data_IF_802999929573
#
_entry.id   IF_802999929573
#
_cell.length_a   1.000
_cell.length_b   1.000
_cell.length_c   1.000
_cell.angle_alpha   90.00
_cell.angle_beta   90.00
_cell.angle_gamma   90.00
#
_symmetry.space_group_name_H-M   'P 1'
#
loop_
_entity.id
_entity.type
_entity.pdbx_description
1 polymer ?
#
# COMPACT_ATOMS: atom_id res chain seq x y z
N UNK A 1 -2.65 -46.45 -25.95
CA UNK A 1 -2.46 -46.10 -24.59
C UNK A 1 -1.39 -45.13 -24.16
N UNK A 2 -0.10 -46.06 -24.46
CA UNK A 2 1.15 -45.56 -24.28
C UNK A 2 1.38 -43.54 -24.69
N UNK A 3 0.65 -43.38 -25.60
CA UNK A 3 1.14 -41.60 -26.30
C UNK A 3 -0.56 -40.73 -25.28
N UNK A 4 -1.10 -41.35 -25.01
CA UNK A 4 -2.01 -40.74 -24.15
C UNK A 4 -1.22 -40.49 -22.55
N UNK A 5 -1.00 -41.74 -21.88
CA UNK A 5 -0.12 -41.34 -20.85
C UNK A 5 1.15 -40.50 -20.88
N UNK A 6 1.87 -40.43 -22.06
CA UNK A 6 2.62 -39.03 -22.10
C UNK A 6 2.11 -37.63 -22.45
N UNK A 7 0.84 -37.21 -22.94
CA UNK A 7 0.41 -36.23 -23.04
C UNK A 7 -0.39 -35.74 -21.57
N UNK A 8 -0.51 -36.71 -20.87
CA UNK A 8 -1.60 -36.30 -19.36
C UNK A 8 0.07 -36.30 -18.51
N UNK A 9 0.88 -36.86 -18.69
CA UNK A 9 2.23 -36.94 -17.67
C UNK A 9 2.81 -34.98 -17.98
N UNK A 10 2.65 -34.48 -19.73
CA UNK A 10 3.72 -33.51 -19.39
C UNK A 10 2.26 -32.17 -19.58
N UNK A 11 0.94 -32.44 -19.61
CA UNK A 11 0.03 -31.77 -18.51
C UNK A 11 0.33 -31.60 -17.03
N UNK A 12 0.40 -32.43 -16.52
CA UNK A 12 0.55 -32.79 -15.26
C UNK A 12 1.53 -31.56 -15.09
N UNK A 13 2.84 -32.00 -15.40
CA UNK A 13 4.60 -31.87 -15.23
C UNK A 13 4.31 -29.64 -15.59
N UNK A 14 3.37 -29.54 -16.69
CA UNK A 14 3.08 -28.08 -16.87
C UNK A 14 2.19 -27.67 -15.82
N UNK A 15 1.42 -27.86 -15.18
CA UNK A 15 0.01 -27.66 -14.16
C UNK A 15 1.33 -27.20 -12.54
N UNK A 16 2.75 -28.36 -12.32
CA UNK A 16 3.57 -28.09 -11.40
C UNK A 16 4.15 -26.68 -11.50
N UNK A 17 4.93 -26.54 -13.01
CA UNK A 17 5.21 -25.16 -13.23
C UNK A 17 4.83 -23.86 -13.22
N UNK A 18 3.14 -23.79 -13.57
CA UNK A 18 2.47 -22.61 -13.09
C UNK A 18 2.41 -22.17 -12.28
N UNK A 19 1.93 -23.12 -11.08
CA UNK A 19 1.72 -23.11 -9.37
C UNK A 19 3.61 -22.39 -9.04
N UNK A 20 4.43 -22.32 -9.63
CA UNK A 20 6.04 -22.19 -8.94
C UNK A 20 6.23 -20.83 -9.40
N UNK A 21 6.05 -20.24 -10.42
CA UNK A 21 5.77 -18.67 -10.66
C UNK A 21 5.80 -17.37 -10.09
N UNK A 22 4.59 -18.02 -9.43
CA UNK A 22 3.33 -16.88 -9.07
C UNK A 22 4.02 -16.80 -7.50
N UNK A 23 5.46 -16.35 -7.14
CA UNK A 23 5.48 -15.58 -5.86
C UNK A 23 5.99 -14.17 -6.47
N UNK A 24 5.47 -13.54 -7.34
CA UNK A 24 5.23 -12.26 -7.38
C UNK A 24 5.53 -11.47 -6.01
N UNK A 25 6.25 -10.52 -6.25
CA UNK A 25 5.96 -9.78 -4.70
C UNK A 25 5.06 -8.79 -3.83
N UNK A 26 5.43 -9.24 -2.43
CA UNK A 26 3.76 -8.41 -2.11
C UNK A 26 3.65 -7.08 -2.38
N UNK A 27 2.69 -6.40 -2.69
CA UNK A 27 2.62 -4.70 -2.75
C UNK A 27 1.99 -4.00 -1.43
N UNK A 28 2.59 -3.34 -0.79
CA UNK A 28 1.86 -2.05 0.44
C UNK A 28 1.58 -0.98 -0.28
N UNK A 29 0.11 -0.93 -0.53
CA UNK A 29 -0.53 0.56 -0.66
C UNK A 29 -0.90 1.45 0.49
N UNK A 30 0.81 2.22 0.99
CA UNK A 30 0.43 3.19 2.42
C UNK A 30 -0.22 4.48 1.43
N UNK A 31 -1.25 5.44 2.47
CA UNK A 31 -1.49 6.03 2.03
C UNK A 31 -1.53 7.43 3.15
N UNK A 32 -1.36 8.71 3.12
CA UNK A 32 -2.46 9.92 4.13
C UNK A 32 -3.66 10.44 3.85
N UNK A 33 -4.58 10.58 4.42
CA UNK A 33 -5.90 10.97 3.94
C UNK A 33 -6.44 11.66 5.03
N UNK A 34 -6.33 13.04 5.29
CA UNK A 34 -6.97 14.25 6.15
C UNK A 34 -8.95 14.02 5.87
N UNK A 35 -8.59 13.77 4.30
CA UNK A 35 -10.40 14.29 4.08
C UNK A 35 -11.46 13.43 3.40
N UNK A 36 -10.42 11.86 3.09
CA UNK A 36 -10.75 10.83 2.46
C UNK A 36 -10.50 10.81 1.15
N UNK A 37 -10.55 12.04 0.19
CA UNK A 37 -9.99 11.74 -0.84
C UNK A 37 -9.29 10.96 -1.86
N UNK A 38 -7.44 10.85 -0.73
CA UNK A 38 -6.45 9.74 -0.87
C UNK A 38 -6.83 8.42 -0.71
N UNK A 39 -7.70 8.63 0.56
CA UNK A 39 -8.51 7.06 0.80
C UNK A 39 -9.05 6.01 -0.06
N UNK A 40 -10.06 6.81 -0.74
CA UNK A 40 -10.55 6.12 -1.75
C UNK A 40 -9.62 6.04 -3.42
N UNK A 41 -8.97 6.91 -3.13
CA UNK A 41 -7.59 6.40 -4.57
C UNK A 41 -7.09 5.32 -4.13
N UNK A 42 -6.42 5.13 -2.94
CA UNK A 42 -5.62 4.23 -2.57
C UNK A 42 -6.62 2.81 -2.41
N UNK A 43 -7.48 2.65 -1.87
CA UNK A 43 -8.69 1.62 -2.18
C UNK A 43 -8.44 0.96 -3.44
N UNK A 44 -8.92 1.73 -4.74
CA UNK A 44 -8.92 1.37 -6.16
C UNK A 44 -7.37 0.95 -6.40
N UNK A 45 -6.58 1.41 -5.97
CA UNK A 45 -4.83 1.35 -6.22
C UNK A 45 -4.74 -0.30 -5.59
N UNK A 46 -5.14 -0.52 -4.43
CA UNK A 46 -4.61 -1.76 -3.43
C UNK A 46 -5.91 -2.99 -4.13
N UNK A 47 -6.80 -2.44 -4.70
CA UNK A 47 -8.22 -3.93 -5.35
C UNK A 47 -6.97 -3.79 -6.72
N UNK A 48 -6.58 -2.74 -7.60
CA UNK A 48 -5.82 -3.01 -8.97
C UNK A 48 -4.86 -4.01 -9.19
N UNK A 49 -3.84 -3.85 -7.88
CA UNK A 49 -3.06 -4.20 -7.71
C UNK A 49 -2.52 -5.76 -7.05
N UNK A 50 -3.54 -6.35 -6.19
CA UNK A 50 -3.76 -7.13 -5.55
C UNK A 50 -2.91 -6.73 -3.71
N UNK A 51 -2.98 -5.12 -3.39
CA UNK A 51 -2.25 -4.96 -2.74
C UNK A 51 -3.03 -4.85 -0.89
N UNK A 52 -1.96 -4.99 0.04
CA UNK A 52 -2.12 -5.09 1.27
C UNK A 52 -2.41 -3.51 1.64
N UNK A 53 -3.19 -2.95 2.01
CA UNK A 53 -4.05 -1.38 2.38
C UNK A 53 -3.58 -0.79 3.60
N UNK A 54 -2.86 0.44 3.60
CA UNK A 54 -2.06 0.92 5.19
C UNK A 54 -2.40 2.24 5.32
N UNK A 55 -3.02 2.48 6.38
CA UNK A 55 -3.18 4.06 6.38
C UNK A 55 -2.41 4.13 7.26
N UNK A 56 -1.22 5.91 6.82
CA UNK A 56 -0.36 6.22 7.60
C UNK A 56 -1.35 7.09 8.76
N UNK A 57 -1.60 6.37 9.98
CA UNK A 57 -2.03 7.27 10.84
C UNK A 57 -1.50 8.22 11.91
N UNK A 58 -1.78 9.59 12.02
CA UNK A 58 -0.97 10.66 12.43
C UNK A 58 -1.54 10.29 13.95
N UNK A 59 -1.33 10.86 14.96
CA UNK A 59 -0.79 10.80 16.40
C UNK A 59 -2.03 11.36 16.86
N UNK A 60 -2.28 13.17 16.00
CA UNK A 60 -3.22 14.05 16.41
C UNK A 60 -3.54 13.69 14.97
N UNK A 61 -5.03 13.56 14.92
CA UNK A 61 -5.76 13.86 13.35
C UNK A 61 -5.68 15.69 13.14
N UNK A 62 -5.81 15.64 11.56
CA UNK A 62 -5.98 17.33 11.78
C UNK A 62 -7.60 17.74 11.12
N UNK A 63 -7.53 18.58 11.92
CA UNK A 63 -8.84 19.24 11.49
C UNK A 63 -8.64 20.01 10.76
N UNK A 64 -10.07 20.83 10.43
CA UNK A 64 -10.06 21.95 9.47
C UNK A 64 -9.16 23.11 9.63
N UNK A 65 -9.42 23.44 10.90
CA UNK A 65 -8.23 24.49 11.15
C UNK A 65 -7.06 24.33 10.88
N UNK A 66 -6.73 22.86 11.18
CA UNK A 66 -5.17 22.50 10.70
C UNK A 66 -5.03 22.51 9.31
N UNK A 67 -6.01 22.57 8.48
CA UNK A 67 -5.88 22.61 6.92
C UNK A 67 -5.91 23.91 6.37
N UNK A 68 -6.37 24.78 7.34
CA UNK A 68 -6.32 26.18 6.23
C UNK A 68 -5.18 26.69 5.69
N UNK A 69 -5.26 26.40 4.61
CA UNK A 69 -3.89 26.64 4.19
C UNK A 69 -4.01 28.55 3.87
N UNK A 70 -4.90 29.08 4.14
CA UNK A 70 -5.12 30.64 4.12
C UNK A 70 -4.41 31.54 5.68
N UNK A 71 -4.14 30.31 6.24
CA UNK A 71 -3.67 30.81 7.68
C UNK A 71 -2.78 30.20 7.88
N UNK A 72 -1.88 31.27 7.77
CA UNK A 72 -0.10 30.73 8.10
C UNK A 72 0.65 30.15 9.27
N UNK A 73 -1.00 30.31 10.24
CA UNK A 73 -0.26 29.77 11.12
C UNK A 73 -0.95 28.54 11.34
N UNK A 74 -1.32 28.06 10.65
CA UNK A 74 -2.30 26.51 10.63
C UNK A 74 -1.32 25.90 10.91
N UNK A 75 -1.09 24.53 11.14
CA UNK A 75 -0.76 23.08 11.66
C UNK A 75 -0.36 22.87 9.93
N UNK A 76 -1.19 22.84 9.29
CA UNK A 76 -0.52 22.62 7.62
C UNK A 76 0.55 23.06 7.15
N UNK A 77 0.16 24.67 7.71
CA UNK A 77 1.16 25.89 7.00
C UNK A 77 2.94 25.64 8.00
N UNK A 78 2.39 25.58 9.01
CA UNK A 78 3.99 25.70 9.66
C UNK A 78 4.14 24.09 9.55
N UNK A 79 4.08 22.95 9.70
CA UNK A 79 4.38 21.68 9.29
C UNK A 79 5.29 21.94 7.81
N UNK A 80 4.80 23.10 6.67
CA UNK A 80 4.83 23.03 5.47
C UNK A 80 5.96 23.25 4.96
N UNK A 81 6.10 24.62 5.80
CA UNK A 81 7.57 25.70 5.94
C UNK A 81 8.75 25.61 6.93
N UNK A 82 8.41 23.97 7.19
CA UNK A 82 9.58 23.71 7.67
C UNK A 82 10.04 22.04 7.40
N UNK A 83 11.11 21.80 6.49
CA UNK A 83 11.42 20.58 6.10
C UNK A 83 12.04 19.49 7.06
N UNK A 84 11.99 20.55 8.61
CA UNK A 84 12.50 19.32 9.42
C UNK A 84 11.31 18.79 10.21
N UNK A 85 10.00 19.20 10.18
CA UNK A 85 8.71 19.03 10.22
C UNK A 85 8.25 17.04 10.14
N UNK A 86 7.89 16.65 10.97
CA UNK A 86 7.90 15.20 11.35
C UNK A 86 6.78 14.78 12.29
N UNK A 87 5.55 14.88 11.69
CA UNK A 87 4.34 14.57 12.53
C UNK A 87 4.29 13.43 13.18
N UNK A 88 4.18 13.06 14.46
CA UNK A 88 4.47 12.02 14.94
C UNK A 88 3.15 11.12 14.78
N UNK A 89 3.12 9.64 14.39
CA UNK A 89 2.33 8.79 13.86
C UNK A 89 1.67 8.17 14.92
N UNK A 90 0.37 7.12 15.03
CA UNK A 90 -0.30 7.43 16.13
C UNK A 90 0.36 5.65 16.47
N UNK A 91 0.80 5.08 15.75
CA UNK A 91 1.41 3.56 15.92
C UNK A 91 3.06 3.74 14.68
N UNK A 92 3.49 3.07 15.32
CA UNK A 92 4.93 2.34 15.09
C UNK A 92 5.02 1.37 13.87
N UNK A 93 5.48 1.70 12.71
CA UNK A 93 5.08 0.66 11.36
C UNK A 93 5.33 -0.99 12.03
N UNK A 94 5.09 -1.70 11.38
CA UNK A 94 4.99 -3.04 11.21
C UNK A 94 6.66 -3.30 10.83
N UNK A 95 6.82 -4.26 10.43
CA UNK A 95 8.14 -5.18 9.44
C UNK A 95 7.44 -4.93 8.18
N UNK A 96 8.39 -3.98 7.02
CA UNK A 96 7.96 -4.22 5.60
C UNK A 96 9.10 -5.15 4.91
N UNK A 97 9.49 -6.04 5.67
CA UNK A 97 10.26 -7.32 5.00
C UNK A 97 9.83 -7.72 3.82
N UNK A 98 8.68 -8.32 4.33
CA UNK A 98 7.69 -9.12 3.64
C UNK A 98 6.87 -8.28 1.64
N UNK A 99 7.44 -7.04 2.12
CA UNK A 99 6.96 -6.47 0.80
C UNK A 99 8.18 -5.77 -0.36
N UNK A 100 7.74 -6.41 -1.24
CA UNK A 100 8.58 -5.75 -2.63
C UNK A 100 8.50 -4.53 -3.17
N UNK A 101 7.73 -3.99 -2.99
CA UNK A 101 6.54 -2.61 -3.75
C UNK A 101 5.92 -2.18 -2.55
N UNK A 102 5.74 -0.77 -2.78
CA UNK A 102 5.39 0.24 -1.52
C UNK A 102 4.60 1.13 -2.39
#
# INVERSE_FOLDING_TARGET
MKRLVLFMMAVMLLSITVNAQKKGGKTLVAYFSATGTTARAAKLVAEAVDGTLYEIQPAKKYTAADLDWHDKASRSSVEMSDSKSRPALYSKLGSLAEYDTI
#
